data_IF_057798073960
#
_entry.id   IF_057798073960
#
_cell.length_a   1.000
_cell.length_b   1.000
_cell.length_c   1.000
_cell.angle_alpha   90.00
_cell.angle_beta   90.00
_cell.angle_gamma   90.00
#
_symmetry.space_group_name_H-M   'P 1'
#
loop_
_entity.id
_entity.type
_entity.pdbx_description
1 polymer ?
#
# COMPACT_ATOMS: atom_id res chain seq x y z
N UNK A 1 -99.86 -2.73 -16.24
CA UNK A 1 -99.06 -3.10 -14.79
C UNK A 1 -98.65 -4.80 -15.12
N UNK A 2 -99.46 -5.51 -16.19
CA UNK A 2 -98.45 -6.95 -15.97
C UNK A 2 -97.61 -7.12 -16.64
N UNK A 3 -97.48 -6.66 -18.15
CA UNK A 3 -96.48 -6.56 -18.75
C UNK A 3 -95.20 -6.44 -18.38
N UNK A 4 -94.58 -5.67 -17.72
CA UNK A 4 -93.67 -5.07 -17.43
C UNK A 4 -92.60 -6.42 -16.24
N UNK A 5 -93.58 -6.66 -14.91
CA UNK A 5 -93.52 -8.03 -14.37
C UNK A 5 -93.05 -9.05 -15.36
N UNK A 6 -93.35 -9.89 -16.61
CA UNK A 6 -93.54 -10.54 -16.93
C UNK A 6 -91.87 -10.15 -17.33
N UNK A 7 -91.91 -9.27 -18.16
CA UNK A 7 -90.58 -8.98 -19.08
C UNK A 7 -89.45 -8.47 -18.44
N UNK A 8 -89.42 -8.62 -17.06
CA UNK A 8 -88.38 -8.24 -15.60
C UNK A 8 -88.13 -9.65 -15.44
N UNK A 9 -88.80 -10.50 -15.21
CA UNK A 9 -88.86 -11.62 -14.79
C UNK A 9 -88.28 -12.84 -16.10
N UNK A 10 -88.49 -12.68 -17.48
CA UNK A 10 -87.77 -13.50 -18.68
C UNK A 10 -85.93 -13.11 -18.44
N UNK A 11 -86.06 -11.41 -18.39
CA UNK A 11 -84.42 -11.27 -17.82
C UNK A 11 -83.67 -11.52 -17.29
N UNK A 12 -84.48 -11.90 -15.89
CA UNK A 12 -83.80 -12.38 -14.66
C UNK A 12 -83.51 -13.89 -14.74
N UNK A 13 -84.42 -14.31 -15.37
CA UNK A 13 -84.18 -15.95 -16.11
C UNK A 13 -83.32 -16.05 -16.98
N UNK A 14 -83.38 -15.62 -18.29
CA UNK A 14 -82.06 -16.05 -19.19
C UNK A 14 -80.64 -14.98 -18.68
N UNK A 15 -80.82 -14.44 -17.40
CA UNK A 15 -79.48 -13.96 -16.59
C UNK A 15 -79.15 -15.07 -15.85
N UNK A 16 -79.46 -16.00 -15.56
CA UNK A 16 -79.29 -17.01 -14.12
C UNK A 16 -79.13 -18.08 -15.50
N UNK A 17 -79.76 -18.12 -16.36
CA UNK A 17 -79.51 -19.39 -17.16
C UNK A 17 -77.98 -19.06 -17.78
N UNK A 18 -77.83 -17.43 -18.34
CA UNK A 18 -76.24 -17.06 -18.68
C UNK A 18 -75.23 -17.46 -17.75
N UNK A 19 -75.65 -16.98 -16.69
CA UNK A 19 -74.79 -17.33 -15.55
C UNK A 19 -74.28 -19.11 -14.85
N UNK A 20 -75.41 -19.36 -14.97
CA UNK A 20 -75.16 -21.28 -14.94
C UNK A 20 -74.07 -21.98 -15.50
N UNK A 21 -74.09 -21.79 -17.23
CA UNK A 21 -73.70 -22.34 -18.25
C UNK A 21 -72.38 -21.75 -18.08
N UNK A 22 -71.63 -20.55 -17.13
CA UNK A 22 -70.65 -20.24 -16.74
C UNK A 22 -69.83 -20.42 -15.73
N UNK A 23 -70.82 -21.28 -14.76
CA UNK A 23 -69.96 -22.08 -13.72
C UNK A 23 -69.73 -20.96 -12.69
N UNK A 24 -70.20 -19.31 -12.85
CA UNK A 24 -69.63 -18.18 -11.92
C UNK A 24 -71.10 -18.00 -10.11
N UNK A 25 -72.20 -18.95 -10.71
CA UNK A 25 -73.22 -18.85 -9.20
C UNK A 25 -72.29 -19.24 -8.44
N UNK A 26 -72.35 -18.56 -7.27
CA UNK A 26 -71.87 -18.79 -5.70
C UNK A 26 -73.24 -19.09 -5.13
N UNK A 27 -73.06 -19.81 -4.06
CA UNK A 27 -74.32 -19.54 -3.12
C UNK A 27 -74.76 -18.46 -2.79
N UNK A 28 -73.59 -17.45 -2.42
CA UNK A 28 -73.67 -15.94 -1.76
C UNK A 28 -74.22 -15.08 -3.13
N UNK A 29 -74.28 -15.21 -4.36
CA UNK A 29 -74.61 -14.66 -5.44
C UNK A 29 -76.08 -14.79 -5.40
N UNK A 30 -76.85 -16.16 -5.26
CA UNK A 30 -77.98 -16.80 -5.24
C UNK A 30 -78.91 -16.55 -3.90
N UNK A 31 -78.15 -16.67 -3.08
CA UNK A 31 -78.92 -15.35 -1.68
C UNK A 31 -79.21 -14.04 -1.78
N UNK A 32 -78.12 -13.69 -2.78
CA UNK A 32 -78.56 -12.29 -3.06
C UNK A 32 -79.71 -11.78 -3.66
N UNK A 33 -79.40 -12.22 -4.82
CA UNK A 33 -80.94 -12.55 -5.83
C UNK A 33 -82.34 -12.74 -4.93
N UNK A 34 -82.01 -14.08 -4.12
CA UNK A 34 -83.13 -14.36 -3.76
C UNK A 34 -83.96 -13.02 -2.92
N UNK A 35 -83.03 -12.67 -1.82
CA UNK A 35 -83.57 -11.11 -0.88
C UNK A 35 -84.15 -10.38 -2.58
N UNK A 36 -83.62 -9.99 -3.24
CA UNK A 36 -83.63 -8.99 -4.23
C UNK A 36 -85.14 -9.26 -4.97
N UNK A 37 -85.51 -10.19 -4.99
CA UNK A 37 -86.51 -10.75 -5.37
C UNK A 37 -87.85 -11.05 -4.74
N UNK A 38 -87.16 -10.65 -3.01
CA UNK A 38 -88.22 -10.72 -1.94
C UNK A 38 -88.33 -9.52 -1.38
N UNK A 39 -88.08 -8.44 -1.84
CA UNK A 39 -87.70 -6.93 -1.92
C UNK A 39 -87.34 -6.00 -0.63
N UNK A 40 -86.17 -7.10 -0.49
CA UNK A 40 -85.34 -6.54 0.80
C UNK A 40 -84.51 -6.24 0.23
N UNK A 41 -84.60 -4.70 0.85
CA UNK A 41 -83.85 -3.68 0.95
C UNK A 41 -82.20 -4.31 1.47
N UNK A 42 -80.80 -4.11 0.19
CA UNK A 42 -79.69 -4.32 0.38
C UNK A 42 -79.22 -3.09 0.25
N UNK A 43 -79.28 -1.81 0.53
CA UNK A 43 -78.31 -0.50 0.88
C UNK A 43 -77.90 -1.18 2.15
N UNK A 44 -77.47 -2.01 2.53
CA UNK A 44 -75.98 -1.65 3.77
C UNK A 44 -75.38 -0.01 3.78
N UNK A 45 -75.91 0.57 4.40
CA UNK A 45 -74.97 1.53 4.35
C UNK A 45 -73.48 1.12 4.97
N UNK A 46 -72.57 1.44 3.87
CA UNK A 46 -70.96 1.59 3.86
C UNK A 46 -70.78 3.19 4.68
N UNK A 47 -70.80 2.46 5.82
CA UNK A 47 -70.05 3.83 7.18
C UNK A 47 -68.88 3.70 6.70
N UNK A 48 -67.77 4.67 6.20
CA UNK A 48 -67.13 5.09 5.86
C UNK A 48 -66.77 6.04 6.96
N UNK A 49 -65.84 5.31 7.69
CA UNK A 49 -64.75 6.10 8.95
C UNK A 49 -64.64 7.33 8.87
N UNK A 50 -65.45 8.21 9.24
CA UNK A 50 -65.08 9.78 9.56
C UNK A 50 -63.92 10.18 10.06
N UNK A 51 -63.04 10.24 9.36
CA UNK A 51 -61.65 10.41 10.23
C UNK A 51 -61.68 11.88 10.54
N UNK A 52 -61.66 11.91 12.31
CA UNK A 52 -61.64 13.14 12.49
C UNK A 52 -60.95 14.25 11.68
N UNK A 53 -61.57 15.34 11.89
CA UNK A 53 -60.95 16.63 11.40
C UNK A 53 -59.52 17.34 11.80
N UNK A 54 -59.77 16.98 13.08
CA UNK A 54 -58.28 17.40 14.11
C UNK A 54 -57.19 16.14 13.37
N UNK A 55 -57.39 15.18 13.27
CA UNK A 55 -56.39 14.16 12.86
C UNK A 55 -55.68 14.47 11.70
N UNK A 56 -56.17 15.08 10.63
CA UNK A 56 -56.03 15.58 9.20
C UNK A 56 -55.26 16.55 9.49
N UNK A 57 -55.74 17.55 10.55
CA UNK A 57 -55.11 18.84 10.80
C UNK A 57 -52.97 18.28 11.40
N UNK A 58 -53.11 17.05 12.38
CA UNK A 58 -52.51 16.72 13.10
C UNK A 58 -51.18 16.35 11.72
N UNK A 59 -51.69 15.40 11.35
CA UNK A 59 -50.75 14.76 9.95
C UNK A 59 -50.44 15.52 9.07
N UNK A 60 -51.04 16.89 8.92
CA UNK A 60 -50.53 17.71 7.68
C UNK A 60 -49.64 18.58 8.59
N UNK A 61 -49.67 19.33 9.83
CA UNK A 61 -48.37 19.25 10.73
C UNK A 61 -47.49 19.18 10.55
N UNK A 62 -47.52 17.31 10.73
CA UNK A 62 -46.53 16.23 11.02
C UNK A 62 -45.39 16.57 9.78
N UNK A 63 -46.27 16.25 8.67
CA UNK A 63 -45.85 16.23 7.16
C UNK A 63 -44.84 17.76 7.13
N UNK A 64 -45.59 18.49 7.34
CA UNK A 64 -44.60 20.22 7.05
C UNK A 64 -43.28 20.26 7.96
N UNK A 65 -43.26 19.87 9.02
CA UNK A 65 -42.59 19.31 9.83
C UNK A 65 -41.26 18.86 9.24
N UNK A 66 -41.84 17.44 8.96
CA UNK A 66 -40.74 16.68 8.42
C UNK A 66 -40.25 16.74 7.34
N UNK A 67 -40.82 17.85 6.42
CA UNK A 67 -40.33 18.52 4.88
C UNK A 67 -39.22 19.52 5.32
N UNK A 68 -39.74 20.18 6.56
CA UNK A 68 -38.90 21.28 7.17
C UNK A 68 -37.93 20.84 7.54
N UNK A 69 -37.51 19.57 7.94
CA UNK A 69 -36.36 18.98 8.96
C UNK A 69 -35.58 18.26 7.51
N UNK A 70 -36.27 17.51 6.51
CA UNK A 70 -35.57 16.71 5.22
C UNK A 70 -34.98 18.23 4.35
N UNK A 71 -35.50 19.27 4.57
CA UNK A 71 -34.65 20.43 3.55
C UNK A 71 -33.71 21.09 4.32
N UNK A 72 -33.91 21.13 5.59
CA UNK A 72 -32.31 21.63 6.18
C UNK A 72 -31.39 20.41 6.15
N UNK A 73 -32.12 18.91 6.48
CA UNK A 73 -30.73 18.54 6.78
C UNK A 73 -30.30 17.97 4.96
N UNK A 74 -30.77 17.98 4.03
CA UNK A 74 -30.34 18.62 2.76
C UNK A 74 -29.59 19.56 2.15
N UNK A 75 -29.04 20.68 3.06
CA UNK A 75 -28.47 21.82 3.06
C UNK A 75 -27.33 21.70 4.10
N UNK A 76 -27.40 21.06 4.84
CA UNK A 76 -26.35 20.12 6.02
C UNK A 76 -25.81 19.43 5.02
N UNK A 77 -25.89 18.18 4.35
CA UNK A 77 -25.66 17.43 3.87
C UNK A 77 -24.25 18.03 2.45
N UNK A 78 -25.15 18.98 1.77
CA UNK A 78 -24.34 19.82 0.86
C UNK A 78 -23.38 20.60 1.29
N UNK A 79 -23.45 20.85 2.55
CA UNK A 79 -22.03 21.87 3.01
C UNK A 79 -21.46 20.89 3.37
N UNK A 80 -21.74 20.10 4.07
CA UNK A 80 -20.99 19.02 4.73
C UNK A 80 -19.54 18.81 3.06
N UNK A 81 -20.43 18.11 2.36
CA UNK A 81 -20.13 17.77 0.98
C UNK A 81 -18.72 18.94 0.39
N UNK A 82 -19.47 20.15 0.14
CA UNK A 82 -18.55 21.32 -0.51
C UNK A 82 -17.15 21.22 0.27
N UNK A 83 -16.99 21.45 1.85
CA UNK A 83 -16.18 21.50 2.88
C UNK A 83 -15.47 20.07 2.96
N UNK A 84 -15.75 18.27 2.23
CA UNK A 84 -15.01 17.42 2.30
C UNK A 84 -14.22 17.68 1.08
N UNK A 85 -14.84 18.19 -0.10
CA UNK A 85 -14.26 18.69 -1.59
C UNK A 85 -12.92 19.34 -1.47
N UNK A 86 -13.22 20.70 -0.76
CA UNK A 86 -12.22 21.44 -0.21
C UNK A 86 -11.12 20.83 0.50
N UNK A 87 -11.09 20.04 1.52
CA UNK A 87 -10.10 18.96 2.47
C UNK A 87 -9.81 18.24 1.77
N UNK A 88 -10.15 17.36 0.49
CA UNK A 88 -9.62 16.56 -0.11
C UNK A 88 -8.71 17.48 -1.21
N UNK A 89 -9.32 18.17 -1.83
CA UNK A 89 -8.13 18.99 -2.58
C UNK A 89 -6.68 19.54 -1.97
N UNK A 90 -7.05 19.86 -0.54
CA UNK A 90 -5.72 20.74 0.22
C UNK A 90 -4.96 19.34 0.66
N UNK A 91 -5.44 18.24 0.99
CA UNK A 91 -4.43 17.11 1.17
C UNK A 91 -4.23 16.53 0.05
N UNK A 92 -4.58 16.78 -1.38
CA UNK A 92 -3.57 16.53 -2.43
C UNK A 92 -2.61 17.68 -2.46
N UNK A 93 -2.70 18.50 -2.40
CA UNK A 93 -1.73 19.78 -2.74
C UNK A 93 -0.20 19.27 -1.29
N UNK A 94 -0.97 19.49 -0.12
CA UNK A 94 0.22 18.95 0.89
C UNK A 94 0.42 17.81 0.68
N UNK A 95 0.56 16.46 -0.11
CA UNK A 95 0.86 15.12 -0.61
C UNK A 95 1.93 15.07 -1.63
N UNK A 96 1.38 16.53 -2.46
CA UNK A 96 2.18 17.00 -3.45
C UNK A 96 3.08 17.30 -2.95
N UNK A 97 3.51 18.65 -2.35
CA UNK A 97 4.62 19.42 -1.49
C UNK A 97 5.21 18.39 -1.15
N UNK A 98 4.85 17.70 -0.09
CA UNK A 98 5.61 16.27 0.43
C UNK A 98 6.46 15.21 -0.41
N UNK A 99 5.91 14.59 -1.59
CA UNK A 99 6.63 14.39 -2.58
C UNK A 99 7.92 15.10 -2.68
N UNK A 100 7.50 16.20 -3.46
CA UNK A 100 8.50 17.14 -3.66
C UNK A 100 9.81 17.08 -2.93
N UNK A 101 8.92 17.65 -1.98
CA UNK A 101 10.46 17.57 -0.72
C UNK A 101 11.01 16.11 -0.15
N UNK A 102 10.60 15.29 -0.41
CA UNK A 102 11.20 13.83 -0.54
C UNK A 102 12.05 13.36 -1.39
N UNK A 103 11.61 13.61 -2.43
CA UNK A 103 12.88 14.05 -3.72
C UNK A 103 14.01 14.56 -3.86
N UNK A 104 13.89 15.86 -3.11
CA UNK A 104 14.26 16.85 -2.90
C UNK A 104 15.91 15.78 -1.98
N UNK A 105 15.41 16.05 -0.76
CA UNK A 105 16.66 15.30 0.45
C UNK A 105 16.92 14.02 -0.33
N UNK A 106 16.31 12.80 -1.15
CA UNK A 106 16.91 11.99 -1.87
C UNK A 106 18.02 12.49 -2.47
N UNK A 107 17.98 13.32 -2.91
CA UNK A 107 19.12 13.61 -4.03
C UNK A 107 20.24 14.14 -3.31
N UNK A 108 19.73 14.95 -1.93
CA UNK A 108 21.11 15.68 -1.06
C UNK A 108 21.81 14.92 -0.66
N UNK A 109 20.93 13.46 -0.32
CA UNK A 109 21.51 12.66 0.79
C UNK A 109 22.30 11.59 -0.26
N UNK A 110 22.23 11.62 -1.61
CA UNK A 110 22.80 10.50 -2.95
C UNK A 110 24.22 11.48 -3.26
N UNK A 111 23.95 12.50 -3.17
CA UNK A 111 25.00 13.48 -3.40
C UNK A 111 26.27 13.97 -2.20
N UNK A 112 25.47 13.99 -1.20
CA UNK A 112 26.25 13.23 0.55
C UNK A 112 26.84 12.63 0.42
N UNK A 113 26.58 11.08 0.41
CA UNK A 113 27.19 9.53 0.25
C UNK A 113 28.29 9.79 -1.24
N UNK A 114 27.63 10.14 -1.81
CA UNK A 114 28.93 10.43 -3.23
C UNK A 114 30.36 11.36 -2.73
N UNK A 115 29.74 12.50 -1.90
CA UNK A 115 31.07 13.36 -1.74
C UNK A 115 32.33 12.84 -0.73
N UNK A 116 31.15 11.77 0.15
CA UNK A 116 31.70 11.27 1.48
C UNK A 116 32.58 10.13 0.80
N UNK A 117 32.29 9.68 0.46
CA UNK A 117 32.69 8.37 -0.73
C UNK A 117 34.10 8.38 -1.27
N UNK A 118 34.39 9.91 -2.25
CA UNK A 118 35.37 10.48 -2.97
C UNK A 118 36.53 10.87 -1.85
N UNK A 119 36.10 11.64 -0.97
CA UNK A 119 36.79 12.15 0.08
C UNK A 119 37.29 10.89 0.34
N UNK A 120 36.92 10.14 0.91
CA UNK A 120 37.21 8.84 1.74
C UNK A 120 38.41 8.16 0.84
N UNK A 121 37.90 7.88 -0.35
CA UNK A 121 38.86 7.38 -0.78
C UNK A 121 40.03 7.88 -1.05
N UNK A 122 40.05 9.56 -1.94
CA UNK A 122 41.35 10.52 -1.50
C UNK A 122 41.91 10.73 -0.34
N UNK A 123 41.48 10.89 0.91
CA UNK A 123 42.41 10.60 1.94
C UNK A 123 43.02 9.47 2.37
N UNK A 124 42.25 7.76 1.96
CA UNK A 124 42.78 6.50 1.74
C UNK A 124 44.01 6.61 1.00
N UNK A 125 43.59 7.10 -0.02
CA UNK A 125 45.15 7.06 -0.96
C UNK A 125 46.17 7.83 -0.61
N UNK A 126 45.98 9.37 -0.01
CA UNK A 126 47.09 9.97 0.28
C UNK A 126 48.09 9.22 1.47
N UNK A 127 47.18 8.41 2.37
CA UNK A 127 47.65 8.00 3.37
C UNK A 127 48.59 6.91 3.29
N UNK A 128 47.80 5.95 2.44
CA UNK A 128 48.46 4.58 1.43
C UNK A 128 49.40 5.34 0.89
N UNK A 129 49.69 6.24 -0.01
CA UNK A 129 50.91 6.79 -0.47
C UNK A 129 51.95 7.75 0.64
N UNK A 130 51.75 8.23 1.24
CA UNK A 130 52.73 8.73 2.45
C UNK A 130 53.13 7.25 3.09
N UNK A 131 52.80 6.26 3.37
CA UNK A 131 53.13 5.11 4.08
C UNK A 131 53.86 4.38 2.98
N UNK A 132 54.08 4.10 1.62
CA UNK A 132 54.36 3.99 0.68
C UNK A 132 55.61 4.09 0.55
N UNK A 133 55.95 6.15 1.04
CA UNK A 133 57.19 6.84 0.81
C UNK A 133 58.22 6.36 2.06
N UNK A 134 57.20 6.57 3.58
CA UNK A 134 58.16 6.58 4.42
C UNK A 134 58.75 4.78 5.08
N UNK A 135 57.79 4.33 4.44
CA UNK A 135 58.36 2.34 4.66
C UNK A 135 59.58 2.13 3.15
N UNK A 136 59.16 2.99 2.28
CA UNK A 136 60.70 2.86 1.14
C UNK A 136 61.55 4.04 1.77
N UNK A 137 61.72 4.17 2.61
CA UNK A 137 62.82 5.29 3.02
C UNK A 137 63.44 4.21 4.44
N UNK A 138 62.45 3.59 4.59
CA UNK A 138 62.95 2.59 6.21
C UNK A 138 63.86 1.80 6.11
N UNK A 139 64.56 1.18 7.07
CA UNK A 139 64.95 -0.49 6.82
C UNK A 139 63.38 -1.44 6.83
N UNK A 140 64.04 -2.45 5.86
CA UNK A 140 63.03 -4.07 6.04
C UNK A 140 62.38 -4.09 7.33
N UNK A 141 63.64 -4.72 8.06
CA UNK A 141 63.20 -4.61 9.68
C UNK A 141 62.62 -3.77 10.47
N UNK A 142 62.46 -2.34 10.43
CA UNK A 142 62.30 -1.32 11.12
C UNK A 142 60.31 -1.34 10.33
N UNK A 143 60.22 -1.52 9.00
CA UNK A 143 59.14 -1.72 8.47
C UNK A 143 58.17 -2.86 9.19
N UNK A 144 58.94 -4.04 9.35
CA UNK A 144 57.65 -5.26 9.88
C UNK A 144 58.03 -4.85 11.33
N UNK A 145 58.42 -4.37 12.12
CA UNK A 145 58.25 -3.73 13.65
C UNK A 145 57.44 -2.82 13.57
N UNK A 146 57.22 -1.99 12.98
CA UNK A 146 55.85 -0.99 12.80
C UNK A 146 54.57 -1.76 12.10
N UNK A 147 54.48 -2.73 11.21
CA UNK A 147 53.71 -3.80 10.88
C UNK A 147 52.95 -4.36 11.92
N UNK A 148 53.64 -5.10 12.79
CA UNK A 148 53.91 -6.31 13.75
C UNK A 148 52.97 -5.55 14.83
N UNK A 149 52.74 -4.23 14.95
CA UNK A 149 51.76 -3.29 15.54
C UNK A 149 50.24 -3.97 15.22
N UNK A 150 49.59 -4.09 16.17
CA UNK A 150 47.92 -4.89 15.61
C UNK A 150 47.39 -4.03 15.29
N UNK A 151 47.44 -2.34 14.69
CA UNK A 151 47.17 -1.44 14.21
C UNK A 151 47.20 -1.88 12.56
N UNK A 152 47.89 -3.08 11.99
CA UNK A 152 47.25 -2.78 11.00
C UNK A 152 46.79 -3.98 10.04
N UNK A 153 45.88 -3.75 9.29
CA UNK A 153 44.98 -5.02 8.61
C UNK A 153 46.03 -5.27 7.41
N UNK A 154 45.91 -6.92 7.38
CA UNK A 154 46.46 -7.90 6.25
C UNK A 154 46.27 -7.15 4.85
N UNK A 155 45.12 -6.61 4.69
CA UNK A 155 44.91 -5.92 3.25
C UNK A 155 45.39 -4.32 3.25
N UNK A 156 45.98 -3.80 4.48
CA UNK A 156 46.50 -2.54 4.60
C UNK A 156 48.10 -3.17 4.04
N UNK A 157 48.53 -3.85 4.35
CA UNK A 157 49.61 -4.21 4.99
C UNK A 157 49.93 -4.53 2.86
N UNK A 158 48.92 -5.43 2.57
CA UNK A 158 49.06 -5.99 1.31
C UNK A 158 49.38 -4.81 -0.11
N UNK A 159 48.38 -3.60 0.24
CA UNK A 159 48.12 -2.43 -0.48
C UNK A 159 49.70 -1.73 -0.71
N UNK A 160 49.78 -1.75 0.83
CA UNK A 160 51.68 -0.82 1.10
C UNK A 160 52.91 -1.59 0.38
N UNK A 161 52.54 -2.63 0.25
CA UNK A 161 53.42 -3.75 0.11
C UNK A 161 53.63 -4.02 -1.64
N UNK A 162 52.46 -3.83 -2.33
CA UNK A 162 52.28 -3.96 -3.46
C UNK A 162 52.60 -3.05 -4.66
N UNK A 163 52.48 -1.51 -4.05
CA UNK A 163 52.56 0.27 -4.52
C UNK A 163 54.19 0.06 -4.31
N UNK A 164 54.88 -0.63 -2.77
CA UNK A 164 56.37 -0.39 -2.85
C UNK A 164 57.22 -1.05 -4.41
N UNK A 165 58.84 -0.43 -4.40
CA UNK A 165 59.42 -1.38 -5.24
C UNK A 165 59.51 -2.59 -5.08
N UNK A 166 59.53 -3.72 -5.79
CA UNK A 166 59.07 -4.92 -5.41
C UNK A 166 60.50 -5.69 -4.70
N UNK A 167 61.66 -5.17 -5.09
CA UNK A 167 62.99 -5.39 -4.54
C UNK A 167 63.22 -4.94 -3.29
N UNK A 168 62.03 -3.81 -2.25
CA UNK A 168 61.99 -3.80 -1.38
C UNK A 168 60.80 -4.32 -0.45
N UNK A 169 59.56 -4.78 -0.85
CA UNK A 169 58.34 -5.43 -1.24
C UNK A 169 59.39 -6.98 -0.76
N UNK A 170 60.03 -7.44 -1.38
CA UNK A 170 60.09 -9.07 -1.36
C UNK A 170 60.99 -9.47 -0.05
N UNK A 171 62.34 -7.98 -0.10
CA UNK A 171 62.77 -8.21 1.62
C UNK A 171 62.33 -7.97 2.96
N UNK A 172 61.08 -7.03 2.58
CA UNK A 172 59.85 -6.89 3.94
C UNK A 172 59.35 -8.63 4.45
N UNK A 173 58.82 -9.25 3.06
CA UNK A 173 58.25 -10.56 2.83
C UNK A 173 59.29 -11.15 3.38
N UNK A 174 60.23 -11.52 3.41
CA UNK A 174 61.30 -12.36 4.37
C UNK A 174 61.93 -12.00 5.54
N UNK A 175 61.69 -10.80 6.05
CA UNK A 175 61.62 -10.79 7.37
C UNK A 175 60.10 -11.04 8.03
N UNK A 176 58.96 -10.64 6.96
CA UNK A 176 58.02 -11.44 8.08
C UNK A 176 57.94 -12.98 8.07
N UNK A 177 58.39 -13.46 7.31
CA UNK A 177 58.36 -15.10 7.15
C UNK A 177 59.21 -15.06 8.59
N UNK A 178 60.09 -14.49 9.32
CA UNK A 178 61.07 -14.66 10.60
C UNK A 178 60.06 -14.29 11.83
N UNK A 179 59.09 -13.77 11.53
CA UNK A 179 57.94 -13.34 13.14
C UNK A 179 56.85 -14.67 12.94
N UNK A 180 56.61 -14.97 14.04
CA UNK A 180 55.97 -15.84 14.43
C UNK A 180 54.31 -15.86 14.47
N UNK A 181 54.47 -13.92 14.69
CA UNK A 181 52.83 -13.37 14.19
C UNK A 181 52.37 -13.42 12.91
N UNK A 182 53.80 -13.69 11.95
CA UNK A 182 52.85 -13.57 10.47
C UNK A 182 52.88 -15.00 10.03
N UNK A 183 53.33 -16.29 10.83
CA UNK A 183 53.62 -17.31 10.28
C UNK A 183 52.53 -18.66 11.29
N UNK A 184 52.19 -18.17 12.27
CA UNK A 184 50.87 -18.88 13.06
C UNK A 184 49.98 -18.87 12.44
N UNK A 185 49.23 -20.45 12.15
CA UNK A 185 48.23 -20.27 11.55
C UNK A 185 47.09 -19.79 12.64
N UNK A 186 46.13 -19.52 11.83
CA UNK A 186 45.27 -19.10 12.88
C UNK A 186 44.09 -20.09 12.93
N UNK A 187 43.21 -20.24 14.09
CA UNK A 187 43.14 -21.23 14.52
C UNK A 187 41.67 -22.14 13.49
N UNK A 188 40.78 -20.89 13.18
CA UNK A 188 39.72 -20.76 12.40
C UNK A 188 39.93 -21.17 10.70
N UNK A 189 40.44 -20.07 10.13
CA UNK A 189 41.01 -20.07 8.84
C UNK A 189 42.14 -20.74 8.19
N UNK A 190 42.50 -21.78 9.13
CA UNK A 190 43.71 -22.26 9.20
C UNK A 190 45.15 -21.87 8.14
N UNK A 191 44.71 -20.48 8.00
CA UNK A 191 46.11 -19.58 7.22
C UNK A 191 46.76 -18.76 7.95
N UNK A 192 47.57 -18.54 7.46
CA UNK A 192 48.84 -17.68 8.19
C UNK A 192 48.45 -16.57 7.84
N UNK A 193 48.50 -15.37 8.98
CA UNK A 193 48.58 -13.47 8.16
C UNK A 193 49.41 -13.48 7.26
N UNK A 194 50.38 -13.83 7.16
CA UNK A 194 51.63 -13.48 5.84
C UNK A 194 50.42 -14.39 4.91
N UNK A 195 49.79 -15.82 5.07
CA UNK A 195 49.35 -15.77 3.41
C UNK A 195 48.41 -15.16 3.12
N UNK A 196 47.39 -14.58 4.07
CA UNK A 196 46.68 -13.79 3.82
C UNK A 196 46.83 -12.11 3.33
N UNK A 197 48.02 -11.76 3.88
CA UNK A 197 48.37 -10.53 3.01
C UNK A 197 49.33 -11.12 1.24
N UNK A 198 49.75 -12.23 1.24
CA UNK A 198 50.12 -13.11 0.40
C UNK A 198 49.08 -13.26 -1.17
N UNK A 199 47.67 -13.44 -1.05
CA UNK A 199 46.94 -13.96 -1.77
C UNK A 199 46.44 -13.37 -2.91
N UNK A 200 46.67 -11.77 -2.67
CA UNK A 200 46.30 -10.84 -3.80
C UNK A 200 47.58 -10.52 -4.67
N UNK A 201 49.12 -10.83 -4.02
CA UNK A 201 49.80 -10.41 -4.49
C UNK A 201 50.67 -11.18 -5.81
N UNK A 202 50.53 -12.18 -6.21
CA UNK A 202 51.07 -12.78 -7.58
C UNK A 202 51.24 -12.18 -8.36
N UNK A 203 52.87 -11.72 -8.70
CA UNK A 203 52.78 -11.42 -10.23
C UNK A 203 52.74 -12.11 -11.33
N UNK A 204 52.15 -11.29 -12.01
CA UNK A 204 52.33 -12.76 -13.81
C UNK A 204 53.51 -12.55 -13.74
N UNK A 205 53.45 -14.77 -14.19
CA UNK A 205 55.12 -14.87 -14.82
C UNK A 205 55.73 -14.25 -15.48
N UNK A 206 57.05 -14.39 -14.95
CA UNK A 206 58.01 -13.79 -15.74
C UNK A 206 58.40 -14.53 -16.86
N UNK A 207 58.68 -14.08 -17.84
CA UNK A 207 58.84 -14.59 -19.43
C UNK A 207 60.23 -14.79 -18.93
N UNK A 208 60.20 -16.25 -19.09
CA UNK A 208 61.74 -17.16 -19.42
C UNK A 208 61.92 -16.63 -20.75
N UNK A 209 62.79 -15.84 -21.05
CA UNK A 209 63.58 -15.92 -21.93
C UNK A 209 64.41 -17.30 -22.17
N UNK A 210 63.29 -17.90 -23.02
CA UNK A 210 63.82 -18.76 -23.90
C UNK A 210 64.69 -18.76 -25.60
N UNK A 211 66.00 -18.20 -24.96
CA UNK A 211 66.86 -18.65 -25.94
C UNK A 211 66.69 -19.94 -26.79
N UNK A 212 66.33 -19.77 -27.84
CA UNK A 212 66.91 -21.16 -29.30
C UNK A 212 66.25 -20.41 -30.72
#
# INVERSE_FOLDING_TARGET
MGLFSVVLGVLILVFLIFCSARGTLNAKTFSLVARVIKGEDITRRVEIPVVPEADIKLLKMEREELQKTLTKNRDEVETIRLVLAAERENLRKQQAELLAERKKNDELLKKLSATESDTDLAESAKTLAANVELFGKMKPTEVVAIIKSEAWSDDAIREVLRKMKSSKSSKIVTELEKEQAFTTPDRETRRTRLENILLGMKQTPRVENVKD
#
